data_IF_968574973726
#
_entry.id   IF_968574973726
#
_cell.length_a   1.000
_cell.length_b   1.000
_cell.length_c   1.000
_cell.angle_alpha   90.00
_cell.angle_beta   90.00
_cell.angle_gamma   90.00
#
_symmetry.space_group_name_H-M   'P 1'
#
loop_
_entity.id
_entity.type
_entity.pdbx_description
1 polymer ?
#
# COMPACT_ATOMS: atom_id res chain seq x y z
N UNK A 1 -15.64 -1.36 0.57
CA UNK A 1 -15.53 -1.25 1.80
C UNK A 1 -13.83 -2.01 1.94
N UNK A 2 -13.26 -1.95 2.26
CA UNK A 2 -12.13 -3.11 3.13
C UNK A 2 -13.06 -3.65 4.37
N UNK A 3 -12.79 -5.10 4.41
CA UNK A 3 -13.05 -5.42 5.74
C UNK A 3 -12.05 -5.38 6.58
N UNK A 4 -12.70 -4.85 7.89
CA UNK A 4 -12.34 -4.72 8.93
C UNK A 4 -10.69 -5.73 9.58
N UNK A 5 -11.16 -6.94 8.83
CA UNK A 5 -9.75 -7.74 8.87
C UNK A 5 -8.92 -7.53 7.99
N UNK A 6 -9.23 -7.17 6.57
CA UNK A 6 -8.10 -7.07 6.06
C UNK A 6 -7.11 -5.67 6.06
N UNK A 7 -8.13 -4.63 6.97
CA UNK A 7 -7.34 -3.26 6.94
C UNK A 7 -6.54 -3.70 8.28
N UNK A 8 -6.79 -4.66 8.94
CA UNK A 8 -5.44 -5.19 10.61
C UNK A 8 -4.26 -5.79 9.59
N UNK A 9 -4.65 -7.01 8.31
CA UNK A 9 -3.61 -7.45 8.15
C UNK A 9 -2.84 -6.73 7.89
N UNK A 10 -2.94 -5.52 6.96
CA UNK A 10 -2.24 -4.65 6.29
C UNK A 10 -1.65 -3.85 7.04
N UNK A 11 -2.28 -3.30 8.22
CA UNK A 11 -1.84 -2.71 9.08
C UNK A 11 -0.48 -3.84 9.75
N UNK A 12 -0.82 -4.55 10.57
CA UNK A 12 0.24 -5.96 10.80
C UNK A 12 1.52 -6.33 9.79
N UNK A 13 1.39 -5.94 8.61
CA UNK A 13 2.67 -5.78 7.48
C UNK A 13 2.95 -5.01 7.45
N UNK A 14 2.99 -3.61 7.69
CA UNK A 14 3.44 -2.36 7.88
C UNK A 14 4.00 -2.14 8.97
N UNK A 15 3.50 -2.53 9.92
CA UNK A 15 4.37 -2.33 11.15
C UNK A 15 5.63 -3.10 11.56
N UNK A 16 5.31 -4.66 10.96
CA UNK A 16 6.35 -5.44 11.05
C UNK A 16 7.35 -5.05 9.99
N UNK A 17 7.00 -4.41 8.52
CA UNK A 17 7.67 -4.45 7.91
C UNK A 17 8.98 -2.64 8.31
N UNK A 18 8.29 -1.89 9.39
CA UNK A 18 9.04 -0.77 9.59
C UNK A 18 9.84 -1.21 10.75
N UNK A 19 9.41 -1.83 11.41
CA UNK A 19 10.23 -2.38 12.56
C UNK A 19 11.63 -3.52 12.02
N UNK A 20 11.22 -4.22 11.69
CA UNK A 20 12.38 -4.62 11.11
C UNK A 20 13.75 -4.12 10.07
N UNK A 21 13.02 -2.61 9.46
CA UNK A 21 13.58 -1.82 8.66
C UNK A 21 14.75 -1.15 9.97
N UNK A 22 14.08 -0.71 11.11
CA UNK A 22 14.47 -0.01 12.22
C UNK A 22 15.60 -0.79 12.67
N UNK A 23 15.56 -2.25 13.25
CA UNK A 23 15.93 -3.29 13.32
C UNK A 23 17.79 -3.70 12.55
N UNK A 24 17.32 -2.82 11.46
CA UNK A 24 18.19 -3.34 10.43
C UNK A 24 18.26 -4.94 10.34
N UNK A 25 17.22 -5.65 10.65
CA UNK A 25 17.24 -7.32 10.23
C UNK A 25 16.65 -7.17 9.18
N UNK A 26 17.36 -9.02 8.45
CA UNK A 26 17.04 -9.59 6.91
C UNK A 26 15.65 -9.09 6.50
N UNK A 27 15.59 -8.45 5.11
CA UNK A 27 14.68 -7.58 4.94
C UNK A 27 13.72 -8.75 4.39
N UNK A 28 13.26 -10.03 4.92
CA UNK A 28 12.27 -11.14 4.44
C UNK A 28 11.27 -11.23 5.29
N UNK A 29 9.63 -10.35 4.73
CA UNK A 29 8.63 -11.00 5.03
C UNK A 29 8.01 -12.49 4.66
N UNK A 30 7.53 -12.85 5.89
CA UNK A 30 6.99 -14.31 5.00
C UNK A 30 5.25 -14.01 5.74
N UNK A 31 4.38 -14.80 4.43
CA UNK A 31 2.82 -14.58 5.35
C UNK A 31 2.91 -15.25 7.45
N UNK A 32 3.51 -15.50 7.63
CA UNK A 32 3.62 -16.78 9.23
C UNK A 32 3.82 -15.45 9.55
N UNK A 33 4.61 -15.02 9.28
CA UNK A 33 5.15 -13.41 10.47
C UNK A 33 3.75 -12.39 9.95
N UNK A 34 3.63 -12.15 9.32
CA UNK A 34 2.19 -11.25 9.37
C UNK A 34 1.27 -11.39 10.12
N UNK A 35 0.78 -13.06 9.76
CA UNK A 35 -0.24 -13.86 10.91
C UNK A 35 -0.11 -13.40 12.06
N UNK A 36 0.97 -13.95 12.39
CA UNK A 36 1.43 -14.04 13.60
C UNK A 36 1.32 -12.36 14.42
N UNK A 37 1.68 -11.35 13.59
CA UNK A 37 1.45 -9.61 13.63
C UNK A 37 -0.17 -9.58 13.78
N UNK A 38 -0.15 -10.15 13.20
CA UNK A 38 -2.09 -9.42 12.61
C UNK A 38 -3.02 -10.69 13.94
N UNK A 39 -2.39 -11.40 14.64
CA UNK A 39 -3.00 -12.22 15.38
C UNK A 39 -3.97 -13.54 15.30
N UNK A 40 -3.68 -13.70 14.17
CA UNK A 40 -4.11 -14.91 13.15
C UNK A 40 -3.62 -16.26 13.28
N UNK A 41 -4.12 -17.34 12.92
CA UNK A 41 -3.32 -18.57 12.62
C UNK A 41 -2.82 -18.25 11.14
N UNK A 42 -1.39 -18.81 11.10
CA UNK A 42 -1.45 -19.28 9.78
C UNK A 42 -1.84 -20.06 8.72
N UNK A 43 -2.91 -20.93 8.91
CA UNK A 43 -3.88 -21.74 8.15
C UNK A 43 -4.96 -20.73 8.03
N UNK A 44 -5.46 -19.75 9.25
CA UNK A 44 -6.21 -19.09 8.41
C UNK A 44 -6.21 -17.96 7.60
N UNK A 45 -4.79 -17.38 7.88
CA UNK A 45 -4.81 -16.70 6.80
C UNK A 45 -4.13 -17.31 5.11
N UNK A 46 -3.54 -18.35 5.05
CA UNK A 46 -3.95 -18.71 3.97
C UNK A 46 -4.89 -19.29 3.49
N UNK A 47 -5.69 -20.14 4.46
CA UNK A 47 -7.59 -20.45 3.76
C UNK A 47 -8.35 -19.26 3.79
N UNK A 48 -7.91 -17.83 4.05
CA UNK A 48 -9.25 -17.35 4.36
C UNK A 48 -8.94 -15.66 4.14
N UNK A 49 -7.54 -15.75 3.68
CA UNK A 49 -6.92 -14.47 3.35
C UNK A 49 -5.85 -14.14 2.72
N UNK A 50 -4.53 -14.32 2.75
CA UNK A 50 -3.51 -14.29 1.61
C UNK A 50 -2.96 -15.65 1.67
N UNK A 51 -3.06 -16.15 0.89
CA UNK A 51 -2.01 -17.74 0.60
C UNK A 51 -0.46 -17.19 0.29
N UNK A 52 -0.02 -15.60 -0.35
CA UNK A 52 1.19 -15.33 -0.65
C UNK A 52 1.31 -14.05 -0.26
N UNK A 53 2.44 -13.72 -0.59
CA UNK A 53 2.80 -12.16 0.10
C UNK A 53 2.54 -11.26 -0.96
N UNK A 54 2.49 -11.36 -2.10
CA UNK A 54 2.20 -10.92 -3.48
C UNK A 54 0.71 -10.45 -3.55
N UNK A 55 -0.19 -11.84 -3.03
CA UNK A 55 -1.49 -11.47 -3.60
C UNK A 55 -1.77 -9.95 -2.16
N UNK A 56 -1.32 -10.15 -1.35
CA UNK A 56 -1.64 -9.72 0.04
C UNK A 56 -1.10 -8.01 -0.92
N UNK A 57 0.01 -8.05 -0.88
CA UNK A 57 0.45 -6.86 -1.80
C UNK A 57 -0.45 -6.22 -2.89
N UNK A 58 -0.47 -6.93 -3.82
CA UNK A 58 -1.31 -6.74 -4.63
C UNK A 58 -3.20 -6.31 -4.44
N UNK A 59 -3.84 -6.84 -3.53
CA UNK A 59 -4.67 -6.56 -2.88
C UNK A 59 -4.88 -5.40 -2.31
N UNK A 60 -3.35 -4.83 -1.51
CA UNK A 60 -3.50 -3.81 -0.68
C UNK A 60 -3.36 -2.39 -1.75
N UNK A 61 -2.48 -2.88 -2.98
CA UNK A 61 -2.46 -1.96 -4.21
C UNK A 61 -3.40 -1.62 -4.39
N UNK A 62 -4.75 -2.45 -5.06
CA UNK A 62 -6.02 -2.28 -5.60
C UNK A 62 -6.74 -1.70 -5.11
N UNK A 63 -6.34 -1.40 -3.39
CA UNK A 63 -7.66 -0.83 -2.95
C UNK A 63 -6.81 0.63 -2.80
N UNK A 64 -6.04 0.90 -2.29
CA UNK A 64 -5.19 2.57 -2.66
C UNK A 64 -5.28 2.62 -3.81
N UNK A 65 -5.13 2.04 -4.87
CA UNK A 65 -6.17 2.31 -5.91
C UNK A 65 -7.64 3.20 -5.80
N UNK A 66 -8.12 2.15 -5.76
CA UNK A 66 -9.81 2.74 -5.44
C UNK A 66 -10.20 3.80 -5.07
N UNK A 67 -8.96 3.56 -3.81
CA UNK A 67 -9.60 4.68 -2.72
C UNK A 67 -9.12 6.18 -3.17
N UNK A 68 -7.75 6.32 -4.16
CA UNK A 68 -7.32 7.24 -4.87
C UNK A 68 -8.57 7.82 -6.06
N UNK A 69 -8.77 6.53 -6.98
CA UNK A 69 -9.12 7.20 -7.94
C UNK A 69 -11.06 7.58 -8.04
N UNK A 70 -11.13 7.28 -6.85
CA UNK A 70 -12.32 7.60 -5.83
C UNK A 70 -12.67 8.72 -5.75
N UNK A 71 -11.66 9.32 -5.29
CA UNK A 71 -11.12 11.04 -4.97
C UNK A 71 -11.00 12.19 -6.27
N UNK A 72 -11.23 11.20 -7.42
CA UNK A 72 -10.87 11.54 -8.84
C UNK A 72 -12.04 11.67 -9.23
N UNK A 73 -13.19 11.05 -9.32
CA UNK A 73 -14.68 10.55 -9.95
C UNK A 73 -15.22 11.75 -10.04
N UNK A 74 -14.90 12.29 -9.06
CA UNK A 74 -15.94 13.81 -9.13
C UNK A 74 -15.12 15.07 -9.64
N UNK A 75 -14.21 14.99 -10.19
CA UNK A 75 -13.24 16.20 -11.00
C UNK A 75 -13.50 16.26 -12.29
N UNK A 76 -14.38 17.48 -12.66
CA UNK A 76 -14.33 18.14 -14.00
C UNK A 76 -12.98 18.77 -14.31
N UNK A 77 -12.81 18.11 -15.66
CA UNK A 77 -11.65 18.98 -16.38
C UNK A 77 -12.09 20.12 -16.68
N UNK A 78 -13.08 20.54 -16.37
CA UNK A 78 -13.16 21.75 -16.93
C UNK A 78 -12.88 22.79 -15.45
N UNK A 79 -13.16 22.26 -14.43
CA UNK A 79 -11.97 22.53 -13.25
C UNK A 79 -10.88 23.01 -13.23
N UNK A 80 -10.68 24.24 -13.54
CA UNK A 80 -9.11 25.25 -13.39
C UNK A 80 -8.77 25.07 -12.18
N UNK A 81 -8.57 24.15 -11.34
CA UNK A 81 -7.96 24.07 -9.71
C UNK A 81 -6.21 23.23 -10.37
N UNK A 82 -5.61 24.42 -9.64
CA UNK A 82 -3.97 24.09 -8.95
C UNK A 82 -3.83 23.22 -9.01
N UNK A 83 -2.76 21.92 -9.54
CA UNK A 83 -2.25 20.88 -9.49
C UNK A 83 -1.78 21.01 -8.56
N UNK A 84 -1.15 21.42 -7.35
CA UNK A 84 -0.85 21.71 -6.30
C UNK A 84 -1.77 21.31 -5.37
N UNK A 85 -2.73 22.39 -5.07
CA UNK A 85 -3.94 22.52 -4.58
C UNK A 85 -4.86 20.96 -4.61
N UNK A 86 -4.92 20.21 -5.79
CA UNK A 86 -5.40 19.08 -6.25
C UNK A 86 -4.52 18.07 -5.18
N UNK A 87 -3.39 17.85 -5.03
CA UNK A 87 -2.40 17.13 -4.44
C UNK A 87 -2.53 17.49 -2.65
N UNK A 88 -2.71 18.47 -2.72
CA UNK A 88 -2.67 18.49 -0.80
C UNK A 88 -4.34 18.42 -0.49
N UNK A 89 -5.17 18.81 -1.06
CA UNK A 89 -6.66 19.02 -0.50
C UNK A 89 -7.06 17.36 -0.70
N UNK A 90 -7.00 16.70 -1.81
CA UNK A 90 -7.82 15.49 -1.86
C UNK A 90 -6.71 14.19 -2.29
N UNK A 91 -5.36 14.22 -2.81
CA UNK A 91 -4.77 13.23 -2.94
C UNK A 91 -4.09 12.93 -1.45
N UNK A 92 -3.52 13.65 -0.75
CA UNK A 92 -2.74 13.52 0.57
C UNK A 92 -3.38 13.07 1.32
N UNK A 93 -4.80 13.64 1.63
CA UNK A 93 -6.01 13.17 2.47
C UNK A 93 -5.93 11.93 2.55
N UNK A 94 -6.47 11.62 1.10
CA UNK A 94 -7.03 10.13 0.37
C UNK A 94 -5.39 9.17 0.41
N UNK A 95 -3.86 9.61 0.87
CA UNK A 95 -3.10 8.64 0.62
C UNK A 95 -2.62 8.14 2.49
N UNK A 96 -2.82 9.67 3.53
CA UNK A 96 -2.73 9.12 4.79
C UNK A 96 -2.93 8.39 5.59
N UNK A 97 -3.75 7.48 4.97
CA UNK A 97 -4.25 6.20 5.99
C UNK A 97 -3.19 5.40 5.19
N UNK A 98 -2.96 5.21 4.05
CA UNK A 98 -2.03 4.48 3.49
C UNK A 98 -0.83 5.08 4.03
N UNK A 99 -0.17 5.49 4.28
CA UNK A 99 1.26 6.39 4.69
C UNK A 99 1.99 5.32 5.66
N UNK A 100 1.71 4.24 6.49
CA UNK A 100 2.54 3.37 6.58
C UNK A 100 2.74 2.02 5.96
N UNK A 101 1.78 1.47 4.86
CA UNK A 101 2.07 0.93 4.04
C UNK A 101 2.76 1.86 3.20
N UNK A 102 2.59 2.91 2.51
CA UNK A 102 3.69 3.34 1.88
C UNK A 102 5.28 3.39 2.01
N UNK A 103 5.19 3.84 3.15
CA UNK A 103 6.92 3.87 4.11
C UNK A 103 6.98 2.38 4.18
N UNK A 104 6.33 1.47 4.65
CA UNK A 104 6.53 0.12 4.81
C UNK A 104 7.07 -0.77 3.06
N UNK A 105 6.60 -0.08 2.15
CA UNK A 105 6.98 -1.14 0.31
C UNK A 105 8.54 -0.03 -0.06
N UNK A 106 8.47 1.42 1.05
CA UNK A 106 9.76 2.05 0.83
C UNK A 106 10.74 0.98 0.92
N UNK A 107 10.77 0.85 2.36
CA UNK A 107 11.79 0.15 3.05
C UNK A 107 11.99 -1.66 3.00
N UNK A 108 10.84 -2.43 2.75
CA UNK A 108 10.90 -3.55 2.23
C UNK A 108 11.71 -4.13 1.25
N UNK A 109 12.52 -5.32 1.26
CA UNK A 109 13.46 -5.55 0.28
C UNK A 109 12.46 -5.18 -1.06
N UNK A 110 13.22 -5.64 -1.92
CA UNK A 110 13.21 -5.67 -3.77
C UNK A 110 11.74 -6.52 -4.13
N UNK A 111 11.41 -7.66 -3.37
CA UNK A 111 10.04 -8.06 -3.01
C UNK A 111 8.68 -7.50 -3.46
N UNK A 112 8.74 -6.53 -2.85
CA UNK A 112 7.84 -5.63 -2.81
C UNK A 112 7.70 -5.26 -4.02
N UNK A 113 8.85 -4.63 -4.64
CA UNK A 113 9.09 -3.34 -5.67
C UNK A 113 8.88 -4.08 -6.84
N UNK A 114 8.93 -5.47 -6.89
CA UNK A 114 8.83 -5.98 -7.62
C UNK A 114 7.22 -6.46 -8.06
N UNK A 115 6.33 -6.95 -6.90
CA UNK A 115 5.16 -6.77 -7.07
C UNK A 115 4.13 -5.87 -7.33
N UNK A 116 5.37 -4.15 -7.01
CA UNK A 116 4.57 -2.94 -7.35
C UNK A 116 4.70 -2.80 -8.99
N UNK A 117 6.14 -3.30 -9.67
CA UNK A 117 5.83 -3.15 -10.70
C UNK A 117 5.79 -4.13 -12.06
N UNK A 118 5.26 -5.26 -11.57
CA UNK A 118 4.19 -5.96 -12.46
C UNK A 118 3.04 -6.19 -11.69
N UNK A 119 2.47 -5.61 -11.15
CA UNK A 119 0.99 -5.33 -10.86
C UNK A 119 0.51 -4.79 -12.31
N UNK A 120 -0.83 -5.39 -12.42
CA UNK A 120 -1.51 -5.39 -14.03
C UNK A 120 -1.81 -3.96 -13.41
N UNK A 121 -2.03 -3.08 -12.72
CA UNK A 121 -2.88 -1.65 -12.65
C UNK A 121 -1.79 -0.76 -13.16
N UNK A 122 -0.82 -0.21 -14.63
CA UNK A 122 -0.25 0.49 -15.08
C UNK A 122 -0.91 1.70 -14.47
N UNK A 123 -1.82 2.16 -13.56
CA UNK A 123 -2.35 3.37 -13.34
C UNK A 123 -1.54 4.26 -11.94
N UNK A 124 -1.64 3.17 -11.06
CA UNK A 124 -1.01 3.11 -9.94
C UNK A 124 0.59 3.37 -9.61
N UNK A 125 1.14 2.39 -11.09
CA UNK A 125 2.61 3.19 -11.18
C UNK A 125 2.84 4.24 -11.73
N UNK A 126 1.81 4.64 -12.41
CA UNK A 126 2.16 6.17 -13.14
C UNK A 126 1.80 7.01 -11.98
N UNK A 127 1.02 6.98 -11.12
CA UNK A 127 0.68 8.27 -10.11
C UNK A 127 1.93 7.72 -8.95
N UNK A 128 2.67 6.71 -9.03
CA UNK A 128 3.33 6.22 -7.66
C UNK A 128 4.72 6.70 -8.10
N UNK A 129 5.05 6.27 -9.44
CA UNK A 129 6.56 6.88 -9.98
C UNK A 129 6.42 8.26 -9.91
N UNK A 130 5.05 8.89 -10.17
CA UNK A 130 4.98 10.65 -10.61
C UNK A 130 5.28 11.29 -8.90
N UNK A 131 4.63 10.44 -7.79
CA UNK A 131 4.84 10.65 -6.56
C UNK A 131 5.84 10.59 -5.93
N UNK A 132 6.86 9.37 -6.27
CA UNK A 132 8.28 9.09 -5.78
C UNK A 132 9.48 10.21 -6.42
N UNK A 133 8.95 10.37 -7.73
CA UNK A 133 9.60 11.60 -8.67
C UNK A 133 9.79 13.20 -7.84
N UNK A 134 8.59 13.21 -7.07
CA UNK A 134 8.03 14.45 -6.47
C UNK A 134 8.70 14.70 -4.87
N UNK A 135 9.06 13.42 -3.79
CA UNK A 135 9.76 13.05 -2.95
C UNK A 135 11.07 12.92 -3.13
N UNK A 136 11.87 12.95 -4.46
CA UNK A 136 13.20 13.24 -4.69
C UNK A 136 13.53 14.45 -4.73
N UNK A 137 12.74 15.51 -4.13
CA UNK A 137 13.53 17.05 -4.04
C UNK A 137 13.50 17.24 -2.46
#
# INVERSE_FOLDING_TARGET
>A
MINDREQQIFEAFAKLALRKHENKELPQITIAEIAKEAGISKQAMTKYHFKTLEELVDTMHRRMSLDIHSTFANFSPEQKICPITVMAEYVLPALYPWMNLIKAAYVAPTQMLHGWSTSKNKIVSGFFLMFLRFLKL
#
